data_IF_464401426126
#
_entry.id   IF_464401426126
#
_cell.length_a   1.000
_cell.length_b   1.000
_cell.length_c   1.000
_cell.angle_alpha   90.00
_cell.angle_beta   90.00
_cell.angle_gamma   90.00
#
_symmetry.space_group_name_H-M   'P 1'
#
loop_
_entity.id
_entity.type
_entity.pdbx_description
1 polymer ?
#
# COMPACT_ATOMS: atom_id res chain seq x y z
N UNK A 1 2.14 16.44 -32.74
CA UNK A 1 1.76 17.04 -31.23
C UNK A 1 0.83 15.99 -30.89
N UNK A 2 -0.70 15.59 -30.98
CA UNK A 2 -1.56 15.21 -30.05
C UNK A 2 -0.95 13.70 -29.99
N UNK A 3 -0.79 13.46 -30.86
CA UNK A 3 -0.41 11.58 -30.73
C UNK A 3 1.09 11.28 -29.80
N UNK A 4 2.17 12.28 -29.84
CA UNK A 4 3.00 12.51 -28.57
C UNK A 4 2.79 12.63 -27.60
N UNK A 5 1.68 12.90 -27.47
CA UNK A 5 0.54 13.63 -26.10
C UNK A 5 -0.10 12.29 -25.51
N UNK A 6 -0.33 11.72 -26.22
CA UNK A 6 -1.30 10.51 -25.90
C UNK A 6 -0.19 9.43 -25.61
N UNK A 7 0.88 9.17 -26.34
CA UNK A 7 1.73 8.05 -26.21
C UNK A 7 2.56 8.11 -24.46
N UNK A 8 2.51 9.36 -24.47
CA UNK A 8 3.33 10.00 -22.76
C UNK A 8 1.94 9.69 -21.99
N UNK A 9 0.96 9.87 -22.07
CA UNK A 9 0.01 9.78 -21.14
C UNK A 9 -0.18 7.85 -21.23
N UNK A 10 -0.04 7.10 -22.20
CA UNK A 10 -0.55 6.19 -21.60
C UNK A 10 0.73 5.10 -21.21
N UNK A 11 2.18 6.11 -21.42
CA UNK A 11 3.38 5.52 -20.66
C UNK A 11 2.87 5.82 -19.17
N UNK A 12 2.49 6.85 -18.94
CA UNK A 12 2.27 7.42 -17.69
C UNK A 12 1.41 6.24 -16.46
N UNK A 13 0.57 5.83 -17.24
CA UNK A 13 -0.99 5.27 -16.79
C UNK A 13 0.36 3.33 -16.61
N UNK A 14 0.97 3.13 -18.06
CA UNK A 14 1.82 1.72 -17.61
C UNK A 14 2.56 1.99 -16.47
N UNK A 15 3.39 3.19 -16.53
CA UNK A 15 4.30 3.40 -15.22
C UNK A 15 3.27 3.77 -13.54
N UNK A 16 2.34 4.11 -13.76
CA UNK A 16 1.42 3.75 -12.51
C UNK A 16 0.99 2.04 -12.14
N UNK A 17 0.70 1.67 -12.97
CA UNK A 17 0.83 0.09 -13.08
C UNK A 17 1.83 -0.50 -12.53
N UNK A 18 2.61 -0.32 -12.71
CA UNK A 18 4.04 -1.09 -12.38
C UNK A 18 4.32 -0.84 -11.20
N UNK A 19 4.50 0.79 -10.42
CA UNK A 19 4.27 1.29 -9.20
C UNK A 19 3.31 0.31 -8.31
N UNK A 20 2.05 0.27 -8.51
CA UNK A 20 0.95 -0.57 -7.98
C UNK A 20 1.56 -1.99 -7.91
N UNK A 21 1.91 -2.49 -9.01
CA UNK A 21 2.26 -4.35 -8.57
C UNK A 21 3.71 -4.12 -7.78
N UNK A 22 4.52 -3.63 -8.07
CA UNK A 22 5.90 -3.28 -6.77
C UNK A 22 5.62 -3.01 -5.44
N UNK A 23 4.43 -2.59 -5.49
CA UNK A 23 3.96 -1.87 -3.93
C UNK A 23 3.05 -3.45 -3.68
N UNK A 24 1.95 -3.95 -4.25
CA UNK A 24 1.70 -5.09 -3.95
C UNK A 24 2.67 -6.16 -3.67
N UNK A 25 3.38 -6.82 -4.78
CA UNK A 25 5.09 -7.61 -3.97
C UNK A 25 5.62 -7.13 -2.77
N UNK A 26 5.71 -5.84 -2.44
CA UNK A 26 6.31 -5.27 -0.93
C UNK A 26 5.54 -5.76 -0.11
N UNK A 27 4.45 -5.34 0.18
CA UNK A 27 3.23 -5.70 0.77
C UNK A 27 3.33 -7.27 0.87
N UNK A 28 3.05 -8.04 0.25
CA UNK A 28 2.65 -9.61 0.38
C UNK A 28 4.13 -10.19 0.53
N UNK A 29 5.32 -9.73 0.39
CA UNK A 29 5.96 -10.18 1.00
C UNK A 29 6.44 -9.94 2.55
N UNK A 30 6.41 -8.58 3.20
CA UNK A 30 6.05 -8.03 4.49
C UNK A 30 4.94 -8.75 5.09
N UNK A 31 3.95 -9.12 4.75
CA UNK A 31 2.98 -9.87 5.48
C UNK A 31 3.68 -11.60 5.10
N UNK A 32 4.00 -11.94 4.89
CA UNK A 32 4.27 -13.14 4.49
C UNK A 32 5.62 -13.48 6.08
N UNK A 33 6.87 -12.34 5.73
CA UNK A 33 7.77 -12.20 6.47
C UNK A 33 7.41 -12.04 7.67
N UNK A 34 6.14 -11.56 8.02
CA UNK A 34 5.57 -10.85 9.44
C UNK A 34 5.06 -12.15 9.87
N UNK A 35 4.09 -13.03 8.90
CA UNK A 35 3.23 -14.28 9.67
C UNK A 35 4.36 -15.51 10.06
N UNK A 36 5.51 -15.57 9.12
CA UNK A 36 6.36 -16.57 9.61
C UNK A 36 7.80 -16.12 10.60
N UNK A 37 7.45 -14.69 11.46
CA UNK A 37 8.70 -14.07 12.41
C UNK A 37 10.21 -14.03 11.33
N UNK A 38 9.81 -14.18 10.12
CA UNK A 38 11.33 -14.28 9.48
C UNK A 38 11.99 -12.51 9.20
N UNK A 39 12.82 -12.26 10.11
CA UNK A 39 13.46 -11.46 10.02
C UNK A 39 14.63 -10.65 8.71
N UNK A 40 14.79 -11.42 8.19
CA UNK A 40 15.85 -11.87 7.18
C UNK A 40 15.33 -11.38 5.83
N UNK A 41 14.09 -11.98 5.71
CA UNK A 41 13.08 -11.41 4.71
C UNK A 41 12.66 -9.92 4.80
N UNK A 42 12.14 -9.56 6.13
CA UNK A 42 11.85 -8.21 6.59
C UNK A 42 12.72 -7.40 6.57
N UNK A 43 14.45 -7.78 6.36
CA UNK A 43 15.13 -6.89 6.18
C UNK A 43 15.75 -6.47 4.72
N UNK A 44 15.11 -7.65 3.87
CA UNK A 44 15.38 -7.17 2.55
C UNK A 44 14.45 -7.03 2.10
N UNK A 45 13.51 -6.50 2.45
CA UNK A 45 12.55 -5.79 2.15
C UNK A 45 12.61 -4.17 2.50
N UNK A 46 12.85 -4.03 3.75
CA UNK A 46 13.61 -2.34 3.83
C UNK A 46 14.31 -1.82 2.96
N UNK A 47 15.18 -2.57 3.17
CA UNK A 47 16.84 -2.32 2.08
C UNK A 47 15.78 -2.38 0.71
N UNK A 48 15.02 -2.49 -0.32
CA UNK A 48 14.75 -2.66 -1.43
C UNK A 48 13.18 -1.27 -1.48
N UNK A 49 12.62 -0.64 -0.62
CA UNK A 49 12.03 0.00 -0.94
C UNK A 49 12.34 1.35 -1.12
N UNK A 50 13.59 1.75 -1.13
CA UNK A 50 14.65 2.73 -2.23
C UNK A 50 14.00 2.58 -4.34
N UNK A 51 13.13 1.33 -4.07
CA UNK A 51 12.82 1.29 -5.59
C UNK A 51 11.43 1.98 -6.04
N UNK A 52 10.64 1.78 -4.91
CA UNK A 52 9.53 2.33 -4.91
C UNK A 52 9.75 4.15 -4.71
N UNK A 53 10.43 4.41 -4.61
CA UNK A 53 10.77 6.27 -4.27
C UNK A 53 11.10 6.34 -5.84
N UNK A 54 12.18 5.72 -6.60
CA UNK A 54 12.98 5.83 -7.61
C UNK A 54 11.45 5.56 -8.65
N UNK A 55 10.80 4.82 -9.02
CA UNK A 55 9.71 5.19 -9.46
C UNK A 55 8.43 5.97 -9.18
N UNK A 56 8.60 6.72 -8.27
CA UNK A 56 7.48 7.43 -7.76
C UNK A 56 8.19 8.67 -8.06
N UNK A 57 9.65 8.89 -8.35
CA UNK A 57 10.31 10.13 -9.24
C UNK A 57 9.94 9.77 -10.21
N UNK A 58 10.26 8.89 -11.21
CA UNK A 58 10.13 8.89 -12.99
C UNK A 58 8.39 9.35 -12.83
N UNK A 59 7.61 8.87 -12.05
CA UNK A 59 6.52 8.63 -12.14
C UNK A 59 6.16 10.97 -12.14
N UNK A 60 6.57 11.28 -10.93
CA UNK A 60 6.35 12.97 -11.32
C UNK A 60 7.07 13.24 -12.26
N UNK A 61 8.43 12.92 -12.65
CA UNK A 61 9.31 13.65 -13.95
C UNK A 61 8.44 13.72 -14.92
N UNK A 62 7.61 12.56 -15.12
CA UNK A 62 7.07 11.99 -16.00
C UNK A 62 5.86 13.05 -16.53
N UNK A 63 5.00 13.39 -14.93
CA UNK A 63 3.98 14.05 -14.95
C UNK A 63 4.09 15.92 -15.31
N UNK A 64 5.12 16.27 -14.93
CA UNK A 64 6.20 17.40 -15.11
C UNK A 64 6.77 17.50 -16.43
N UNK A 65 6.93 16.93 -17.13
CA UNK A 65 6.95 16.48 -18.69
C UNK A 65 5.73 16.87 -19.36
N UNK A 66 4.49 16.20 -19.30
CA UNK A 66 3.29 16.51 -19.71
C UNK A 66 2.51 17.80 -19.63
N UNK A 67 2.86 18.51 -18.29
CA UNK A 67 2.49 19.47 -17.96
C UNK A 67 3.22 20.57 -18.96
N UNK A 68 5.09 20.92 -18.74
CA UNK A 68 5.73 21.66 -19.64
C UNK A 68 5.63 21.81 -20.88
N UNK A 69 5.67 20.43 -21.70
CA UNK A 69 5.85 20.56 -22.94
C UNK A 69 4.34 20.35 -23.95
N UNK A 70 3.32 20.15 -23.74
CA UNK A 70 2.49 19.84 -23.99
C UNK A 70 1.37 20.63 -24.35
N UNK A 71 0.61 21.57 -23.46
CA UNK A 71 -0.05 22.90 -22.66
C UNK A 71 -1.56 21.54 -22.61
N UNK A 72 -1.34 21.15 -21.87
CA UNK A 72 -2.53 20.03 -21.47
C UNK A 72 -3.92 20.75 -21.19
N UNK A 73 -4.79 20.56 -22.13
CA UNK A 73 -6.48 20.79 -21.66
C UNK A 73 -6.95 20.84 -20.73
N UNK A 74 -8.21 21.23 -20.38
CA UNK A 74 -8.55 21.18 -18.85
C UNK A 74 -8.24 19.75 -18.43
N UNK A 75 -9.20 18.98 -19.49
CA UNK A 75 -9.41 17.36 -19.26
C UNK A 75 -7.90 16.84 -18.85
N UNK A 76 -6.70 16.93 -19.82
CA UNK A 76 -5.73 15.89 -19.59
C UNK A 76 -5.15 16.47 -18.40
N UNK A 77 -5.29 17.94 -17.95
CA UNK A 77 -4.68 18.63 -16.92
C UNK A 77 -5.35 17.69 -14.94
N UNK A 78 -6.49 17.42 -15.40
CA UNK A 78 -7.01 16.53 -14.42
C UNK A 78 -6.49 14.91 -14.28
N UNK A 79 -6.08 14.56 -15.76
CA UNK A 79 -5.79 13.19 -15.05
C UNK A 79 -4.13 13.54 -14.91
N UNK A 80 -3.05 14.46 -15.14
CA UNK A 80 -1.98 14.77 -14.90
C UNK A 80 -1.82 14.86 -13.03
N UNK A 81 -2.68 15.77 -12.70
CA UNK A 81 -2.64 16.78 -11.18
C UNK A 81 -3.38 15.27 -10.49
N UNK A 82 -4.16 14.23 -11.03
CA UNK A 82 -4.58 13.19 -10.47
C UNK A 82 -3.84 12.31 -10.22
N UNK A 83 -3.08 11.66 -11.22
CA UNK A 83 -1.40 10.89 -10.95
C UNK A 83 -0.81 11.65 -10.00
N UNK A 84 -0.71 13.05 -10.20
CA UNK A 84 0.98 13.19 -9.15
C UNK A 84 -0.09 12.96 -7.69
N UNK A 85 -1.09 13.29 -7.40
CA UNK A 85 -1.35 13.17 -5.79
C UNK A 85 -1.61 11.57 -5.79
N UNK A 86 -1.70 10.66 -6.30
CA UNK A 86 -2.19 9.19 -6.56
C UNK A 86 -0.73 8.81 -6.23
N UNK A 87 0.51 9.33 -6.98
CA UNK A 87 1.98 8.55 -6.75
C UNK A 87 1.95 8.67 -5.42
N UNK A 88 2.17 10.31 -4.82
CA UNK A 88 2.49 9.95 -3.45
C UNK A 88 1.89 9.26 -2.39
N UNK A 89 0.52 9.22 -2.65
CA UNK A 89 -0.02 7.82 -1.52
C UNK A 89 0.09 6.97 -1.74
N UNK A 90 0.34 6.45 -2.95
CA UNK A 90 1.21 5.13 -3.66
C UNK A 90 2.42 4.66 -2.86
N UNK A 91 3.15 5.65 -2.73
CA UNK A 91 4.84 5.51 -2.36
C UNK A 91 4.21 5.37 -0.57
N UNK A 92 3.48 6.38 -0.24
CA UNK A 92 3.41 5.85 1.20
C UNK A 92 2.91 4.89 1.66
N UNK A 93 2.05 3.74 0.48
CA UNK A 93 1.47 2.50 1.05
C UNK A 93 2.69 1.89 0.78
N UNK A 94 3.31 1.78 0.05
CA UNK A 94 4.70 1.40 0.00
C UNK A 94 5.84 1.36 1.19
N UNK A 95 5.98 2.79 1.46
CA UNK A 95 6.62 2.94 3.15
C UNK A 95 5.83 1.71 3.97
N UNK A 96 5.06 1.55 4.49
CA UNK A 96 4.09 0.91 4.91
C UNK A 96 4.58 -0.21 5.27
N UNK A 97 4.77 -1.32 3.90
CA UNK A 97 5.82 -2.53 4.06
C UNK A 97 7.04 -2.63 4.48
N UNK A 98 7.52 -1.63 4.53
CA UNK A 98 9.14 -0.94 5.25
C UNK A 98 8.65 -1.16 6.47
N UNK A 99 7.46 -0.31 7.31
CA UNK A 99 6.75 -0.50 8.96
C UNK A 99 6.51 -2.02 9.31
N UNK A 100 5.93 -2.19 7.96
CA UNK A 100 5.65 -3.81 8.42
C UNK A 100 6.87 -4.46 8.96
N UNK A 101 7.69 -4.41 8.17
CA UNK A 101 8.64 -5.24 8.24
C UNK A 101 10.34 -4.84 9.23
N UNK A 102 10.12 -3.79 9.71
CA UNK A 102 10.73 -3.41 11.17
C UNK A 102 10.27 -3.56 12.38
N UNK A 103 8.66 -3.62 12.11
CA UNK A 103 7.89 -4.37 13.56
C UNK A 103 8.10 -5.82 13.40
N UNK A 104 8.33 -6.23 12.27
CA UNK A 104 8.57 -8.05 12.12
C UNK A 104 9.75 -8.24 12.89
N UNK A 105 10.58 -7.46 12.33
CA UNK A 105 12.36 -7.82 13.05
C UNK A 105 12.02 -6.96 14.66
N UNK A 106 11.26 -6.34 14.85
CA UNK A 106 11.43 -6.27 16.98
C UNK A 106 10.79 -7.11 17.22
N UNK A 107 9.49 -7.60 16.38
CA UNK A 107 8.75 -8.91 17.14
C UNK A 107 9.42 -10.66 17.46
N UNK A 108 10.41 -10.29 16.20
CA UNK A 108 10.67 -11.81 16.14
C UNK A 108 11.50 -11.97 17.33
N UNK A 109 11.12 -13.31 17.57
CA UNK A 109 11.32 -13.81 18.37
C UNK A 109 11.61 -15.45 18.85
N UNK A 110 12.19 -16.02 19.50
CA UNK A 110 12.16 -17.93 19.49
C UNK A 110 10.71 -18.08 20.01
N UNK A 111 9.59 -17.14 20.29
CA UNK A 111 8.28 -17.26 20.53
C UNK A 111 7.58 -17.28 19.56
N UNK A 112 6.15 -18.01 18.76
CA UNK A 112 5.26 -17.89 18.03
C UNK A 112 4.17 -16.89 18.85
N UNK A 113 3.38 -16.23 17.92
CA UNK A 113 2.29 -15.35 18.25
C UNK A 113 1.84 -15.83 18.80
N UNK A 114 0.74 -15.70 19.89
CA UNK A 114 -0.40 -16.16 20.58
C UNK A 114 -1.39 -15.56 20.42
N UNK A 115 -1.43 -14.50 19.54
CA UNK A 115 -2.45 -13.98 18.98
C UNK A 115 -2.88 -14.24 18.19
N UNK A 116 -4.20 -14.35 17.37
CA UNK A 116 -4.77 -14.60 16.37
C UNK A 116 -4.21 -13.70 15.26
N UNK A 117 -4.21 -13.75 13.98
CA UNK A 117 -3.57 -12.86 13.67
C UNK A 117 -4.32 -12.76 11.45
N UNK A 118 -5.43 -14.06 11.86
CA UNK A 118 -6.13 -13.29 10.67
C UNK A 118 -6.91 -12.87 9.97
N UNK A 119 -7.26 -11.62 10.71
CA UNK A 119 -7.93 -10.48 10.48
C UNK A 119 -6.67 -9.35 10.29
N UNK A 120 -5.40 -9.37 10.71
CA UNK A 120 -4.68 -8.58 9.89
C UNK A 120 -4.10 -8.82 8.63
N UNK A 121 -4.40 -10.52 8.04
CA UNK A 121 -4.07 -11.10 6.56
C UNK A 121 -5.40 -10.50 6.18
N UNK A 122 -6.55 -10.38 6.62
CA UNK A 122 -7.66 -9.99 5.82
C UNK A 122 -7.69 -8.69 5.20
N UNK A 123 -6.97 -8.18 6.09
CA UNK A 123 -6.83 -6.40 6.12
C UNK A 123 -5.99 -6.14 4.79
N UNK A 124 -4.77 -6.82 5.21
CA UNK A 124 -3.41 -6.77 3.88
C UNK A 124 -3.75 -7.28 2.59
N UNK A 125 -4.71 -8.13 2.49
CA UNK A 125 -5.46 -8.31 1.35
C UNK A 125 -6.74 -7.58 0.74
N UNK A 126 -7.39 -7.30 1.44
CA UNK A 126 -8.13 -6.07 0.88
C UNK A 126 -7.64 -4.94 0.72
N UNK A 127 -6.91 -4.24 1.23
CA UNK A 127 -5.82 -3.34 1.58
C UNK A 127 -5.53 -3.21 -0.48
N UNK A 128 -4.81 -4.27 -0.49
CA UNK A 128 -3.57 -4.63 -1.84
C UNK A 128 -4.71 -4.42 -2.85
N UNK A 129 -5.92 -4.76 -2.66
CA UNK A 129 -7.10 -5.03 -3.40
C UNK A 129 -7.85 -3.68 -4.29
N UNK A 130 -7.98 -2.90 -2.86
CA UNK A 130 -8.15 -1.39 -3.05
C UNK A 130 -7.44 -0.79 -4.34
N UNK A 131 -5.95 -0.95 -3.16
CA UNK A 131 -4.67 -0.26 -4.25
C UNK A 131 -4.72 -0.88 -5.95
N UNK A 132 -5.19 -2.24 -6.27
CA UNK A 132 -5.03 -2.08 -7.70
C UNK A 132 -6.30 -1.78 -8.56
N UNK A 133 -7.56 -1.59 -7.90
CA UNK A 133 -8.67 -1.34 -7.79
C UNK A 133 -8.62 0.34 -8.35
N UNK A 134 -8.35 0.71 -7.30
CA UNK A 134 -7.64 2.42 -7.64
C UNK A 134 -7.42 2.83 -8.32
N UNK A 135 -6.09 1.87 -9.15
CA UNK A 135 -5.19 2.36 -10.30
C UNK A 135 -5.81 2.19 -11.44
N UNK A 136 -6.72 0.72 -11.18
CA UNK A 136 -7.60 0.48 -12.51
C UNK A 136 -8.67 1.71 -12.61
N UNK A 137 -9.67 1.87 -11.77
CA UNK A 137 -10.20 2.66 -11.63
C UNK A 137 -9.61 4.45 -12.66
N UNK A 138 -8.13 4.97 -12.06
CA UNK A 138 -7.60 5.72 -12.64
C UNK A 138 -7.39 5.79 -14.04
N UNK A 139 -6.87 4.72 -14.93
CA UNK A 139 -6.30 4.28 -16.05
C UNK A 139 -7.56 3.97 -17.10
N UNK A 140 -8.92 3.56 -16.25
CA UNK A 140 -9.71 3.69 -17.40
C UNK A 140 -10.56 4.96 -16.98
N UNK A 141 -10.35 5.70 -16.02
CA UNK A 141 -11.20 6.91 -15.97
C UNK A 141 -12.65 6.49 -15.90
N UNK A 142 -12.81 5.66 -14.71
CA UNK A 142 -14.14 4.96 -14.41
C UNK A 142 -14.06 5.49 -12.99
N UNK A 143 -15.37 6.23 -12.93
CA UNK A 143 -15.71 6.57 -11.78
C UNK A 143 -16.77 5.51 -10.58
N UNK A 144 -17.26 4.65 -11.41
CA UNK A 144 -17.71 3.78 -10.34
C UNK A 144 -17.18 2.63 -10.03
N UNK A 145 -16.50 2.20 -10.47
CA UNK A 145 -14.80 1.27 -10.29
C UNK A 145 -14.45 2.30 -9.11
N UNK A 146 -14.61 3.41 -9.12
CA UNK A 146 -13.71 4.36 -7.97
C UNK A 146 -14.48 4.15 -6.78
N UNK A 147 -15.87 4.75 -6.80
CA UNK A 147 -16.83 4.39 -5.87
C UNK A 147 -17.03 3.24 -5.57
N UNK A 148 -16.83 1.75 -6.05
CA UNK A 148 -17.09 0.61 -5.53
C UNK A 148 -15.75 0.68 -4.32
N UNK A 149 -14.13 1.16 -4.89
CA UNK A 149 -13.14 1.11 -3.79
C UNK A 149 -13.05 1.99 -2.46
N UNK A 150 -13.90 2.84 -2.58
CA UNK A 150 -14.81 4.03 -1.26
C UNK A 150 -15.54 3.41 -0.87
N UNK A 151 -16.15 2.46 -1.09
CA UNK A 151 -17.02 1.85 0.10
C UNK A 151 -16.70 -0.06 0.17
N UNK A 152 -15.33 -0.03 0.08
CA UNK A 152 -14.27 -1.19 0.39
C UNK A 152 -13.52 -0.91 1.69
N UNK A 153 -13.06 0.65 1.71
CA UNK A 153 -12.87 1.38 2.74
C UNK A 153 -13.43 0.60 3.72
N UNK A 154 -14.90 0.71 4.19
CA UNK A 154 -15.49 0.20 5.22
C UNK A 154 -15.26 -1.06 5.91
N UNK A 155 -14.72 -2.05 4.70
CA UNK A 155 -14.40 -3.32 5.03
C UNK A 155 -13.07 -3.27 5.52
N UNK A 156 -12.31 -2.77 5.24
CA UNK A 156 -11.37 -2.73 6.19
C UNK A 156 -10.97 -1.94 7.76
N UNK A 157 -12.09 -0.59 7.42
CA UNK A 157 -11.73 -0.62 8.82
C UNK A 157 -13.31 -1.49 10.02
N UNK A 158 -14.12 -1.90 9.46
CA UNK A 158 -14.54 -3.47 10.22
C UNK A 158 -13.33 -4.27 10.82
N UNK A 159 -12.63 -4.52 9.70
CA UNK A 159 -11.66 -5.73 10.14
C UNK A 159 -10.54 -5.21 10.66
N UNK A 160 -10.15 -3.99 10.90
CA UNK A 160 -9.96 -3.38 12.27
C UNK A 160 -10.05 -3.23 13.37
N UNK A 161 -11.52 -2.68 13.47
CA UNK A 161 -12.14 -2.71 14.74
C UNK A 161 -11.80 -4.12 15.19
N UNK A 162 -12.12 -5.49 14.45
CA UNK A 162 -12.15 -6.92 15.01
C UNK A 162 -10.92 -6.96 15.27
N UNK A 163 -9.88 -6.50 14.87
CA UNK A 163 -8.45 -7.03 15.36
C UNK A 163 -8.17 -6.03 16.66
N UNK A 164 -8.58 -4.94 17.00
CA UNK A 164 -8.59 -4.15 18.37
C UNK A 164 -9.26 -4.65 19.60
N UNK A 165 -10.72 -5.48 19.10
CA UNK A 165 -11.46 -6.04 19.85
C UNK A 165 -10.66 -7.56 20.29
N UNK A 166 -10.15 -8.12 19.81
CA UNK A 166 -9.28 -9.30 19.93
C UNK A 166 -8.23 -8.80 20.60
N UNK A 167 -7.55 -7.83 20.06
CA UNK A 167 -6.38 -7.85 20.79
C UNK A 167 -6.53 -7.21 22.65
N UNK A 168 -7.78 -6.66 22.30
CA UNK A 168 -8.01 -6.32 23.96
C UNK A 168 -8.44 -7.18 25.15
N UNK A 169 -8.78 -8.36 24.40
CA UNK A 169 -9.33 -9.62 24.83
C UNK A 169 -8.58 -9.96 25.50
N UNK A 170 -7.52 -10.64 24.70
CA UNK A 170 -5.90 -11.28 24.92
C UNK A 170 -5.26 -10.58 25.70
N UNK A 171 -5.11 -9.32 26.06
CA UNK A 171 -4.58 -8.29 27.10
C UNK A 171 -5.18 -8.80 28.30
N UNK A 172 -6.64 -8.56 28.50
CA UNK A 172 -7.14 -9.28 29.73
C UNK A 172 -7.05 -10.93 29.98
N UNK A 173 -6.80 -11.60 29.17
CA UNK A 173 -6.31 -13.01 29.34
C UNK A 173 -5.20 -13.27 29.45
N UNK A 174 -4.18 -12.49 29.22
CA UNK A 174 -3.03 -12.31 28.85
C UNK A 174 -2.39 -11.09 29.49
N UNK A 175 -2.19 -10.32 30.88
CA UNK A 175 -1.61 -8.88 30.93
C UNK A 175 -0.07 -9.52 30.53
N UNK A 176 0.23 -10.14 30.79
CA UNK A 176 2.22 -10.36 30.54
C UNK A 176 2.55 -10.76 29.14
N UNK A 177 1.49 -10.37 28.22
CA UNK A 177 1.98 -10.48 26.90
C UNK A 177 1.38 -9.45 25.85
N UNK A 178 1.03 -8.30 27.13
CA UNK A 178 0.20 -6.84 26.71
C UNK A 178 1.34 -5.95 25.42
N UNK A 179 2.86 -6.11 25.60
CA UNK A 179 3.88 -5.54 24.79
C UNK A 179 3.59 -6.31 23.13
N UNK A 180 3.25 -7.52 22.84
CA UNK A 180 3.02 -8.18 21.89
C UNK A 180 1.88 -7.56 21.02
N UNK A 181 0.50 -7.55 22.15
CA UNK A 181 -0.78 -6.71 21.39
C UNK A 181 -0.16 -5.62 21.00
N UNK A 182 0.08 -4.56 21.87
CA UNK A 182 0.62 -3.51 21.18
C UNK A 182 1.27 -3.30 19.57
N UNK A 183 2.47 -4.35 19.87
CA UNK A 183 2.89 -4.48 18.38
C UNK A 183 1.96 -4.97 17.45
N UNK A 184 1.30 -6.02 17.77
CA UNK A 184 0.59 -6.11 16.36
C UNK A 184 -0.77 -5.28 16.42
N UNK A 185 -1.19 -4.73 17.22
CA UNK A 185 -1.77 -3.09 16.66
C UNK A 185 -1.16 -2.40 15.65
N UNK A 186 0.54 -1.91 16.08
CA UNK A 186 1.21 -1.16 15.00
C UNK A 186 0.70 -1.94 14.04
N UNK A 187 1.12 -2.92 13.72
CA UNK A 187 1.02 -3.57 12.18
C UNK A 187 -0.54 -3.67 11.71
N UNK A 188 -0.99 -3.61 12.55
CA UNK A 188 -2.73 -3.68 11.62
C UNK A 188 -3.05 -2.08 11.81
N UNK A 189 -1.95 -1.28 11.98
CA UNK A 189 -2.65 0.08 12.07
C UNK A 189 -1.37 0.59 10.67
N UNK A 190 -0.44 0.06 10.11
CA UNK A 190 -0.10 0.36 8.50
C UNK A 190 -0.50 -0.30 7.59
#
# INVERSE_FOLDING_TARGET
>A
MRSKFDEQLKKLNEEMMHMGSMIEESIQKAIEAFIHQDADSAKAIMEGDSEIDREQKKIESLCFNLLMQQQPVARDLRTISAAMKMVTDMERIGDHAADISEMTILMSSDKPYRVNIEHVKSMASETMLMLIRAIEAYVEKNNDKAHIVMKQDDVVDELFDKVKAELIDFIREHPEDGEQAEDLLMVAKY
#
